data_IF_614088186409
#
_entry.id   IF_614088186409
#
_cell.length_a   1.000
_cell.length_b   1.000
_cell.length_c   1.000
_cell.angle_alpha   90.00
_cell.angle_beta   90.00
_cell.angle_gamma   90.00
#
_symmetry.space_group_name_H-M   'P 1'
#
loop_
_entity.id
_entity.type
_entity.pdbx_description
1 polymer ?
#
# COMPACT_ATOMS: atom_id res chain seq x y z
N UNK A 1 50.29 21.68 -15.15
CA UNK A 1 49.74 21.00 -14.52
C UNK A 1 48.57 20.78 -13.31
N UNK A 2 48.71 22.16 -12.76
CA UNK A 2 47.89 22.28 -11.53
C UNK A 2 46.71 22.95 -11.88
N UNK A 3 46.21 23.32 -13.19
CA UNK A 3 44.73 23.83 -14.03
C UNK A 3 44.09 22.78 -14.02
N UNK A 4 44.26 21.69 -14.33
CA UNK A 4 43.40 20.81 -14.14
C UNK A 4 43.15 19.57 -13.65
N UNK A 5 43.77 19.50 -12.12
CA UNK A 5 43.53 19.39 -10.86
C UNK A 5 42.20 19.83 -10.37
N UNK A 6 41.96 21.67 -10.88
CA UNK A 6 40.86 22.21 -10.03
C UNK A 6 39.40 21.33 -10.89
N UNK A 7 39.87 21.48 -12.05
CA UNK A 7 39.03 20.95 -13.20
C UNK A 7 38.35 19.47 -13.11
N UNK A 8 39.18 18.84 -12.89
CA UNK A 8 38.67 17.63 -12.34
C UNK A 8 37.63 17.36 -10.88
N UNK A 9 38.49 17.79 -10.09
CA UNK A 9 37.72 18.39 -8.51
C UNK A 9 36.32 18.65 -8.76
N UNK A 10 36.28 19.49 -9.67
CA UNK A 10 34.64 20.61 -9.96
C UNK A 10 33.95 19.57 -10.71
N UNK A 11 34.61 18.31 -11.50
CA UNK A 11 33.41 17.72 -11.75
C UNK A 11 33.03 16.98 -11.62
N UNK A 12 33.84 16.11 -10.45
CA UNK A 12 33.53 15.48 -9.40
C UNK A 12 32.55 16.10 -8.29
N UNK A 13 32.69 17.58 -7.82
CA UNK A 13 31.62 17.60 -6.99
C UNK A 13 30.30 18.16 -7.53
N UNK A 14 30.21 18.43 -9.06
CA UNK A 14 29.22 18.51 -9.76
C UNK A 14 28.17 17.50 -9.90
N UNK A 15 28.87 16.21 -10.50
CA UNK A 15 28.59 14.74 -10.18
C UNK A 15 27.85 14.48 -9.22
N UNK A 16 28.56 14.76 -7.69
CA UNK A 16 27.84 14.31 -6.97
C UNK A 16 27.18 15.37 -6.13
N UNK A 17 26.67 16.68 -6.30
CA UNK A 17 25.43 17.72 -6.09
C UNK A 17 24.65 16.82 -7.13
N UNK A 18 25.05 16.90 -8.62
CA UNK A 18 23.58 16.07 -9.03
C UNK A 18 23.17 14.89 -8.75
N UNK A 19 24.14 13.64 -8.04
CA UNK A 19 23.08 12.93 -8.28
C UNK A 19 22.40 12.88 -6.62
N UNK A 20 23.22 13.87 -5.70
CA UNK A 20 22.09 13.90 -4.77
C UNK A 20 20.91 14.43 -4.71
N UNK A 21 20.88 15.75 -5.58
CA UNK A 21 19.40 16.26 -5.92
C UNK A 21 18.59 15.36 -6.44
N UNK A 22 19.59 14.10 -7.50
CA UNK A 22 18.04 13.42 -8.46
C UNK A 22 17.38 12.09 -7.48
N UNK A 23 18.37 11.62 -6.00
CA UNK A 23 17.57 10.92 -5.38
C UNK A 23 17.03 11.77 -4.37
N UNK A 24 17.51 12.86 -3.93
CA UNK A 24 16.06 13.56 -2.67
C UNK A 24 14.91 14.05 -3.70
N UNK A 25 14.76 14.40 -5.28
CA UNK A 25 13.84 14.39 -5.71
C UNK A 25 13.06 13.32 -6.04
N UNK A 26 14.14 12.15 -6.14
CA UNK A 26 13.04 10.70 -6.42
C UNK A 26 12.78 10.29 -4.76
N UNK A 27 13.03 10.74 -3.92
CA UNK A 27 12.88 10.20 -2.41
C UNK A 27 11.40 10.54 -2.08
N UNK A 28 11.35 12.41 -2.64
CA UNK A 28 10.50 12.83 -2.48
C UNK A 28 8.72 12.76 -3.14
N UNK A 29 8.85 12.35 -4.53
CA UNK A 29 8.32 11.43 -5.26
C UNK A 29 7.53 10.62 -4.91
N UNK A 30 8.38 9.20 -4.63
CA UNK A 30 8.30 8.18 -3.33
C UNK A 30 7.38 8.58 -2.12
N UNK A 31 7.56 8.97 -1.43
CA UNK A 31 7.05 9.95 -0.30
C UNK A 31 5.29 10.59 -0.82
N UNK A 32 5.30 11.35 -1.47
CA UNK A 32 3.94 12.35 -2.58
C UNK A 32 2.96 10.93 -2.98
N UNK A 33 4.02 9.85 -3.51
CA UNK A 33 3.12 8.68 -3.86
C UNK A 33 2.57 7.69 -2.75
N UNK A 34 3.03 7.71 -1.72
CA UNK A 34 2.83 6.93 -0.63
C UNK A 34 1.76 7.96 -0.25
N UNK A 35 2.12 8.87 0.56
CA UNK A 35 0.95 9.63 1.25
C UNK A 35 -0.08 9.63 -0.32
N UNK A 36 -0.38 10.08 -1.03
CA UNK A 36 -1.11 9.92 -2.13
C UNK A 36 -2.25 8.53 -1.98
N UNK A 37 -1.18 7.26 -1.72
CA UNK A 37 -2.39 6.30 -1.74
C UNK A 37 -2.56 5.54 -0.13
N UNK A 38 -1.88 6.61 0.82
CA UNK A 38 -2.15 6.67 2.13
C UNK A 38 -3.27 8.10 2.74
N UNK A 39 -3.81 8.38 2.02
CA UNK A 39 -5.13 9.18 1.87
C UNK A 39 -5.73 8.52 1.23
N UNK A 40 -6.50 8.04 2.57
CA UNK A 40 -7.87 7.77 2.63
C UNK A 40 -8.77 8.72 2.38
N UNK A 41 -8.78 8.91 1.22
CA UNK A 41 -10.02 10.56 1.10
C UNK A 41 -11.66 9.71 1.27
N UNK A 42 -12.14 10.71 2.54
CA UNK A 42 -13.00 9.93 2.20
C UNK A 42 -14.14 9.61 1.05
N UNK A 43 -14.57 9.05 0.76
CA UNK A 43 -15.30 8.68 -0.68
C UNK A 43 -16.71 7.61 -0.14
N UNK A 44 -17.47 9.16 -0.54
CA UNK A 44 -19.25 8.69 -0.54
C UNK A 44 -19.04 7.19 -1.31
N UNK A 45 -19.55 6.51 -0.61
CA UNK A 45 -19.39 4.93 -0.86
C UNK A 45 -19.65 4.55 -2.46
N UNK A 46 -20.28 5.39 -3.57
CA UNK A 46 -20.52 5.43 -4.65
C UNK A 46 -19.37 6.20 -5.66
N UNK A 47 -18.99 6.83 -4.78
CA UNK A 47 -17.67 7.82 -5.92
C UNK A 47 -16.31 6.58 -5.94
N UNK A 48 -15.39 6.76 -7.02
CA UNK A 48 -14.28 5.80 -7.01
C UNK A 48 -13.43 6.93 -6.33
N UNK A 49 -12.79 6.23 -5.76
CA UNK A 49 -11.72 6.12 -5.03
C UNK A 49 -10.35 6.85 -5.98
N UNK A 50 -9.48 7.53 -5.74
CA UNK A 50 -8.61 7.63 -6.49
C UNK A 50 -7.59 6.47 -7.39
N UNK A 51 -7.97 6.00 -7.74
CA UNK A 51 -7.46 4.59 -8.18
C UNK A 51 -9.07 4.50 -8.67
N UNK A 52 -10.14 4.54 -9.45
CA UNK A 52 -10.75 3.64 -10.03
C UNK A 52 -11.84 2.65 -9.82
N UNK A 53 -11.70 2.08 -8.27
CA UNK A 53 -13.02 1.60 -7.93
C UNK A 53 -13.61 1.85 -6.67
N UNK A 54 -14.80 1.63 -6.79
CA UNK A 54 -15.97 1.79 -5.62
C UNK A 54 -16.06 0.51 -4.44
N UNK A 55 -16.38 0.65 -3.61
CA UNK A 55 -16.51 0.14 -2.08
C UNK A 55 -17.05 -1.55 -3.00
N UNK A 56 -18.50 -1.32 -3.41
CA UNK A 56 -19.00 -2.80 -4.31
C UNK A 56 -17.72 -3.50 -5.04
N UNK A 57 -17.65 -2.37 -5.88
CA UNK A 57 -16.07 -3.46 -6.72
C UNK A 57 -14.79 -4.15 -5.84
N UNK A 58 -14.73 -3.59 -4.58
CA UNK A 58 -13.49 -4.36 -4.24
C UNK A 58 -13.63 -5.12 -3.21
N UNK A 59 -15.13 -5.16 -2.48
CA UNK A 59 -15.97 -5.89 -2.36
C UNK A 59 -15.98 -7.66 -2.96
N UNK A 60 -16.37 -7.23 -4.28
CA UNK A 60 -16.67 -8.24 -5.84
C UNK A 60 -15.15 -8.43 -5.36
N UNK A 61 -14.11 -8.28 -5.91
CA UNK A 61 -13.04 -8.47 -6.05
C UNK A 61 -12.33 -8.78 -4.73
N UNK A 62 -12.39 -9.28 -3.54
CA UNK A 62 -12.39 -9.95 -2.56
C UNK A 62 -12.57 -11.06 -2.47
N UNK A 63 -14.10 -11.01 -2.69
CA UNK A 63 -15.11 -12.44 -3.05
C UNK A 63 -14.52 -13.14 -3.93
N UNK A 64 -14.26 -12.84 -5.02
CA UNK A 64 -13.28 -13.53 -6.30
C UNK A 64 -11.97 -14.14 -5.79
N UNK A 65 -11.52 -13.48 -4.72
CA UNK A 65 -10.23 -13.70 -4.64
C UNK A 65 -9.52 -15.47 -4.03
N UNK A 66 -9.15 -15.94 -4.98
CA UNK A 66 -8.53 -17.10 -3.98
C UNK A 66 -8.38 -17.46 -2.34
N UNK A 67 -7.91 -16.04 -1.93
CA UNK A 67 -7.59 -16.04 -0.45
C UNK A 67 -8.74 -15.68 0.09
N UNK A 68 -10.10 -15.48 -0.24
CA UNK A 68 -11.73 -15.01 0.57
C UNK A 68 -11.69 -16.00 1.40
N UNK A 69 -11.90 -16.19 2.53
CA UNK A 69 -12.19 -16.68 3.94
C UNK A 69 -13.67 -17.10 4.17
N UNK A 70 -14.52 -16.63 3.33
CA UNK A 70 -16.08 -16.88 3.69
C UNK A 70 -16.91 -15.71 4.93
N UNK A 71 -15.95 -14.92 5.17
CA UNK A 71 -16.10 -13.41 5.77
C UNK A 71 -17.23 -12.73 5.01
N UNK A 72 -18.09 -11.66 5.52
CA UNK A 72 -18.70 -10.45 5.27
C UNK A 72 -17.55 -9.61 5.76
N UNK A 73 -17.12 -8.85 4.73
CA UNK A 73 -16.43 -7.48 4.78
C UNK A 73 -17.29 -6.30 4.22
N UNK A 74 -17.41 -5.56 5.07
CA UNK A 74 -17.82 -4.23 4.92
C UNK A 74 -16.95 -3.17 4.68
N UNK A 75 -16.57 -2.28 3.38
CA UNK A 75 -16.10 -1.41 2.91
C UNK A 75 -17.09 0.20 2.99
N UNK A 76 -16.50 1.37 4.04
CA UNK A 76 -17.06 2.15 4.36
C UNK A 76 -16.67 3.54 3.30
N UNK A 77 -17.06 3.95 3.35
CA UNK A 77 -16.93 5.50 2.65
C UNK A 77 -15.25 5.89 3.14
N UNK A 78 -15.38 5.76 4.59
CA UNK A 78 -14.10 6.71 4.47
C UNK A 78 -12.53 5.46 4.53
N UNK A 79 -12.66 4.31 3.68
CA UNK A 79 -12.04 3.22 3.40
C UNK A 79 -11.71 2.54 4.55
N UNK A 80 -12.55 2.40 5.68
CA UNK A 80 -12.36 1.49 6.80
C UNK A 80 -12.69 0.36 6.19
N UNK A 81 -12.21 -0.71 6.46
CA UNK A 81 -12.66 -2.44 6.59
C UNK A 81 -12.77 -2.89 7.93
N UNK A 82 -13.98 -3.44 7.76
CA UNK A 82 -14.75 -4.01 9.22
C UNK A 82 -15.04 -5.34 8.21
N UNK A 83 -15.22 -6.26 9.30
CA UNK A 83 -15.43 -8.11 9.25
C UNK A 83 -16.30 -7.99 10.31
N UNK A 84 -17.31 -8.89 9.91
CA UNK A 84 -18.02 -9.53 10.65
C UNK A 84 -17.72 -10.62 12.10
N UNK A 85 -16.33 -11.35 11.20
CA UNK A 85 -15.56 -12.01 11.85
C UNK A 85 -14.57 -11.29 12.90
N UNK A 86 -14.86 -11.20 14.71
CA UNK A 86 -13.86 -10.65 15.48
C UNK A 86 -12.19 -10.99 15.70
N UNK A 87 -12.38 -12.22 15.27
CA UNK A 87 -10.71 -12.36 14.92
C UNK A 87 -10.12 -12.54 13.97
N UNK A 88 -10.61 -12.12 12.72
CA UNK A 88 -10.10 -11.50 11.37
C UNK A 88 -10.49 -9.88 11.28
N UNK A 89 -11.24 -9.23 12.30
CA UNK A 89 -11.13 -7.80 12.47
C UNK A 89 -9.50 -7.51 13.23
N UNK A 90 -9.26 -8.56 14.18
CA UNK A 90 -8.07 -8.16 14.92
C UNK A 90 -6.74 -8.56 13.92
N UNK A 91 -6.84 -9.44 12.88
CA UNK A 91 -6.16 -9.87 12.26
C UNK A 91 -5.71 -8.47 11.08
N UNK A 92 -6.97 -8.25 10.52
CA UNK A 92 -7.18 -6.76 9.90
C UNK A 92 -6.77 -5.30 10.28
N UNK A 93 -6.90 -5.52 11.76
CA UNK A 93 -6.16 -4.03 12.62
C UNK A 93 -5.04 -3.90 12.81
N UNK A 94 -4.24 -5.49 13.10
CA UNK A 94 -2.85 -5.99 12.93
C UNK A 94 -1.79 -5.20 11.37
N UNK A 95 -2.65 -5.46 10.35
CA UNK A 95 -1.80 -5.22 8.72
C UNK A 95 -2.14 -3.49 8.87
N UNK A 96 -2.96 -3.18 9.05
CA UNK A 96 -3.18 -0.82 9.47
C UNK A 96 -2.45 -0.42 9.85
N UNK A 97 -2.49 -1.20 11.24
CA UNK A 97 -1.58 -0.94 12.18
C UNK A 97 0.09 -0.97 12.15
N UNK A 98 0.63 -1.46 11.61
CA UNK A 98 1.67 -1.96 11.52
C UNK A 98 2.58 -1.14 10.30
N UNK A 99 3.27 -0.42 10.35
CA UNK A 99 3.92 -0.02 9.58
C UNK A 99 4.67 -0.60 8.36
N UNK A 100 5.41 -1.98 8.45
CA UNK A 100 5.91 -2.63 8.23
C UNK A 100 5.57 -3.39 7.10
N UNK A 101 3.78 -3.90 7.55
CA UNK A 101 2.38 -4.44 7.00
C UNK A 101 2.02 -3.71 6.07
N UNK A 102 1.94 -2.54 5.88
CA UNK A 102 1.13 -0.91 5.24
C UNK A 102 2.58 -1.02 3.75
N UNK A 103 3.88 -1.20 4.42
CA UNK A 103 4.40 -0.85 3.04
C UNK A 103 4.40 -1.95 2.11
N UNK A 104 4.35 -3.36 2.75
CA UNK A 104 3.61 -4.63 1.88
C UNK A 104 2.71 -4.20 1.18
N UNK A 105 1.61 -4.00 1.82
CA UNK A 105 0.47 -3.09 1.17
C UNK A 105 0.40 -2.53 0.31
N UNK A 106 1.30 -1.56 0.28
CA UNK A 106 1.28 -0.48 -0.69
C UNK A 106 2.08 -0.64 -2.09
N UNK A 107 2.80 -1.61 -1.46
CA UNK A 107 4.21 -2.36 -2.54
C UNK A 107 3.25 -2.89 -3.36
N UNK A 108 2.38 -3.84 -3.06
CA UNK A 108 1.34 -4.42 -3.88
C UNK A 108 0.82 -3.86 -4.34
N UNK A 109 -0.20 -3.04 -4.31
CA UNK A 109 -1.05 -1.72 -4.51
C UNK A 109 -0.52 -1.36 -5.47
N UNK A 110 0.70 -0.98 -5.70
CA UNK A 110 1.84 -0.52 -6.72
C UNK A 110 1.96 -1.51 -8.07
N UNK A 111 2.49 -2.27 -7.19
CA UNK A 111 2.69 -3.47 -8.57
C UNK A 111 1.27 -4.23 -9.01
N UNK A 112 0.34 -4.39 -8.68
CA UNK A 112 -0.61 -4.91 -9.09
C UNK A 112 -1.86 -4.06 -9.57
N UNK A 113 -1.73 -2.39 -9.05
CA UNK A 113 -2.75 -1.36 -9.58
C UNK A 113 -4.52 -2.06 -9.23
N UNK A 114 -4.21 -2.90 -7.78
CA UNK A 114 -5.68 -3.19 -7.07
C UNK A 114 -5.62 -2.21 -5.91
N UNK A 115 -7.00 -2.27 -6.09
CA UNK A 115 -7.15 -1.01 -4.42
C UNK A 115 -6.42 -1.78 -3.13
N UNK A 116 -5.90 -0.20 -2.55
CA UNK A 116 -4.97 -0.82 -1.22
C UNK A 116 -5.93 -1.86 -0.59
N UNK A 117 -7.42 -1.72 -0.20
CA UNK A 117 -8.47 -2.04 0.40
C UNK A 117 -8.39 -3.57 0.25
N UNK A 118 -8.17 -3.85 -1.13
CA UNK A 118 -8.09 -5.25 -1.55
C UNK A 118 -6.71 -6.11 -0.81
N UNK A 119 -5.29 -5.46 -1.69
CA UNK A 119 -4.40 -5.83 -1.05
C UNK A 119 -4.55 -5.62 0.48
N UNK A 120 -5.08 -5.09 1.79
CA UNK A 120 -5.33 -5.37 2.66
C UNK A 120 -5.54 -6.26 3.44
N UNK A 121 -7.16 -6.62 2.57
CA UNK A 121 -7.82 -7.83 2.50
C UNK A 121 -6.55 -9.40 2.37
N UNK A 122 -6.22 -9.57 1.15
CA UNK A 122 -5.34 -10.53 0.95
C UNK A 122 -4.27 -10.83 1.66
N UNK A 123 -3.45 -9.78 2.06
CA UNK A 123 -2.78 -9.91 3.43
C UNK A 123 -3.04 -10.58 4.72
N UNK A 124 -3.79 -9.56 5.23
CA UNK A 124 -4.53 -9.89 6.42
C UNK A 124 -4.92 -11.72 6.15
N UNK A 125 -5.39 -12.05 4.72
CA UNK A 125 -6.17 -13.33 5.28
C UNK A 125 -5.17 -14.65 5.23
N UNK A 126 -3.99 -14.35 4.55
CA UNK A 126 -2.93 -15.16 4.51
C UNK A 126 -2.21 -15.10 5.85
N UNK A 127 -2.06 -13.73 6.76
CA UNK A 127 -1.83 -13.84 7.91
C UNK A 127 -2.67 -15.16 9.14
N UNK A 128 -4.27 -14.64 8.88
CA UNK A 128 -5.51 -15.18 9.45
C UNK A 128 -5.03 -16.64 9.05
N UNK A 129 -4.74 -17.45 8.30
CA UNK A 129 -4.78 -18.79 7.80
C UNK A 129 -4.00 -19.11 8.69
N UNK A 130 -2.24 -18.09 8.65
CA UNK A 130 -1.40 -18.67 9.20
C UNK A 130 -1.81 -18.99 10.51
N UNK A 131 -2.29 -18.00 11.22
CA UNK A 131 -2.84 -18.34 12.49
C UNK A 131 -4.02 -18.85 13.42
N UNK A 132 -4.73 -19.39 12.21
CA UNK A 132 -5.76 -20.33 12.43
C UNK A 132 -6.21 -21.64 11.43
N UNK A 133 -4.61 -22.15 11.29
CA UNK A 133 -5.06 -23.38 10.05
C UNK A 133 -5.87 -24.61 9.96
N UNK A 134 -6.92 -24.52 11.40
CA UNK A 134 -7.99 -25.67 11.80
C UNK A 134 -9.03 -25.16 10.72
N UNK A 135 -9.40 -23.91 11.11
CA UNK A 135 -10.52 -23.29 10.16
C UNK A 135 -10.93 -23.29 8.78
N UNK A 136 -9.60 -23.60 8.70
CA UNK A 136 -9.66 -23.98 7.08
C UNK A 136 -9.43 -25.11 6.23
N UNK A 137 -9.69 -26.94 7.13
CA UNK A 137 -9.54 -27.70 6.82
C UNK A 137 -11.03 -28.39 5.93
#
# INVERSE_FOLDING_TARGET
MKSQKKIIIFLILVNIVSVTLVVSRYESLLLKKQKELLTIVPVKGAEKSAGNYTASEITDLIRKSKEYIGDTITIYDNGELKSTNNKFQGTLNAVINTPANMDIVVSNGVNNKLPIQYNIYILAAAFYRQQYPLEFK
#
